data_IF_304496223589
#
_entry.id   IF_304496223589
#
_cell.length_a   1.000
_cell.length_b   1.000
_cell.length_c   1.000
_cell.angle_alpha   90.00
_cell.angle_beta   90.00
_cell.angle_gamma   90.00
#
_symmetry.space_group_name_H-M   'P 1'
#
loop_
_entity.id
_entity.type
_entity.pdbx_description
1 polymer ?
#
# COMPACT_ATOMS: atom_id res chain seq x y z
N UNK A 1 44.08 -63.38 -3.07
CA UNK A 1 43.12 -62.89 -3.71
C UNK A 1 42.80 -61.60 -3.88
N UNK A 2 42.43 -60.78 -4.74
CA UNK A 2 42.74 -59.24 -5.11
C UNK A 2 43.44 -58.83 -4.97
N UNK A 3 43.64 -57.93 -6.06
CA UNK A 3 45.11 -56.81 -6.65
C UNK A 3 45.43 -55.44 -6.15
N UNK A 4 46.65 -55.46 -6.28
CA UNK A 4 47.40 -54.36 -6.61
C UNK A 4 46.81 -53.51 -7.75
N UNK A 5 46.25 -52.20 -7.59
CA UNK A 5 46.41 -51.36 -8.49
C UNK A 5 48.11 -50.01 -8.56
N UNK A 6 48.56 -49.96 -9.54
CA UNK A 6 49.85 -49.25 -9.62
C UNK A 6 49.56 -47.44 -9.40
N UNK A 7 50.79 -47.01 -9.47
CA UNK A 7 50.83 -45.70 -9.08
C UNK A 7 51.33 -44.76 -10.36
N UNK A 8 50.60 -44.03 -10.66
CA UNK A 8 51.07 -42.92 -11.76
C UNK A 8 51.61 -41.33 -11.97
N UNK A 9 52.41 -41.14 -12.02
CA UNK A 9 53.88 -39.58 -12.30
C UNK A 9 53.32 -38.92 -13.02
N UNK A 10 54.06 -37.77 -12.72
CA UNK A 10 53.91 -36.52 -13.36
C UNK A 10 53.82 -36.03 -15.20
N UNK A 11 53.48 -35.57 -15.42
CA UNK A 11 54.25 -34.31 -16.50
C UNK A 11 53.70 -33.06 -16.28
N UNK A 12 54.15 -31.59 -15.95
CA UNK A 12 53.90 -30.41 -16.39
C UNK A 12 54.43 -30.06 -17.78
N UNK A 13 53.37 -28.95 -18.26
CA UNK A 13 54.35 -28.25 -19.42
C UNK A 13 53.18 -27.21 -19.64
N UNK A 14 53.44 -26.36 -19.95
CA UNK A 14 53.32 -24.73 -19.91
C UNK A 14 52.97 -25.07 -21.70
N UNK A 15 51.81 -23.86 -22.15
CA UNK A 15 52.02 -22.56 -22.78
C UNK A 15 50.66 -22.60 -23.45
N UNK A 16 51.00 -20.55 -23.43
CA UNK A 16 49.91 -20.28 -24.92
C UNK A 16 48.88 -19.75 -24.80
N UNK A 17 48.57 -18.21 -24.21
CA UNK A 17 47.63 -16.95 -24.93
C UNK A 17 47.77 -16.84 -26.28
N UNK A 18 46.46 -16.31 -27.17
CA UNK A 18 46.01 -15.50 -27.08
C UNK A 18 44.53 -15.28 -27.30
N UNK A 19 43.23 -14.00 -28.55
CA UNK A 19 43.70 -13.03 -27.50
C UNK A 19 41.44 -12.29 -27.47
N UNK A 20 41.43 -11.49 -26.59
CA UNK A 20 40.63 -10.52 -27.02
C UNK A 20 39.01 -10.16 -27.35
N UNK A 21 38.25 -9.96 -26.33
CA UNK A 21 36.84 -9.32 -26.99
C UNK A 21 36.64 -8.87 -25.76
N UNK A 22 36.87 -7.92 -25.17
CA UNK A 22 35.83 -6.90 -24.39
C UNK A 22 34.78 -6.25 -24.90
N UNK A 23 33.10 -6.80 -25.18
CA UNK A 23 32.02 -6.77 -25.79
C UNK A 23 31.77 -5.32 -24.70
N UNK A 24 32.46 -4.01 -25.44
CA UNK A 24 31.19 -3.17 -24.94
C UNK A 24 29.98 -3.04 -25.32
N UNK A 25 28.87 -2.95 -24.05
CA UNK A 25 27.75 -3.51 -24.21
C UNK A 25 27.49 -1.78 -24.15
N UNK A 26 27.03 -1.30 -25.37
CA UNK A 26 26.35 -0.20 -26.09
C UNK A 26 25.19 -0.23 -25.22
N UNK A 27 24.63 1.14 -24.55
CA UNK A 27 23.27 1.47 -24.67
C UNK A 27 22.35 0.99 -25.77
N UNK A 28 21.79 -0.07 -25.17
CA UNK A 28 20.55 -0.25 -25.21
C UNK A 28 19.32 0.96 -25.43
N UNK A 29 19.37 2.02 -25.07
CA UNK A 29 18.37 3.28 -24.87
C UNK A 29 18.44 4.29 -25.88
N UNK A 30 18.38 3.98 -26.68
CA UNK A 30 18.71 5.42 -27.90
C UNK A 30 17.41 5.00 -28.88
N UNK A 31 16.12 5.74 -28.61
CA UNK A 31 14.85 5.30 -28.84
C UNK A 31 15.03 6.64 -29.70
N UNK A 32 14.92 6.60 -31.07
CA UNK A 32 14.63 7.35 -32.34
C UNK A 32 12.84 7.35 -32.45
N UNK A 33 12.12 8.38 -32.72
CA UNK A 33 11.04 8.45 -32.47
C UNK A 33 9.95 8.38 -33.71
N UNK A 34 9.55 6.92 -33.83
CA UNK A 34 8.21 6.34 -34.42
C UNK A 34 7.16 7.33 -35.02
N UNK A 35 6.81 7.14 -35.76
CA UNK A 35 5.53 7.97 -36.87
C UNK A 35 4.16 7.45 -37.04
N UNK A 36 3.29 8.13 -36.45
CA UNK A 36 2.35 8.07 -36.13
C UNK A 36 1.17 7.64 -37.70
N UNK A 37 1.30 6.22 -37.71
CA UNK A 37 -0.11 6.05 -38.57
C UNK A 37 -1.30 5.63 -38.46
N UNK A 38 -2.36 6.26 -38.87
CA UNK A 38 -3.97 6.04 -38.24
C UNK A 38 -4.18 4.83 -39.23
N UNK A 39 -5.14 3.83 -38.64
CA UNK A 39 -6.01 3.54 -39.72
C UNK A 39 -7.64 3.26 -38.70
N UNK A 40 -8.57 2.95 -39.58
CA UNK A 40 -9.99 3.14 -39.12
C UNK A 40 -11.06 1.75 -38.50
N UNK A 41 -11.36 2.77 -37.60
CA UNK A 41 -12.93 1.80 -36.80
C UNK A 41 -13.75 1.07 -38.14
N UNK A 42 -13.99 -0.09 -37.81
CA UNK A 42 -15.47 -0.99 -38.41
C UNK A 42 -15.72 -0.99 -37.11
N UNK A 43 -17.83 -0.70 -37.30
CA UNK A 43 -18.58 -1.09 -36.38
C UNK A 43 -18.51 -3.10 -37.31
N UNK A 44 -19.30 -3.51 -36.04
CA UNK A 44 -20.54 -4.45 -36.80
C UNK A 44 -21.06 -5.14 -35.36
N UNK A 45 -22.21 -4.90 -35.33
CA UNK A 45 -23.47 -5.43 -34.44
C UNK A 45 -23.23 -7.18 -34.60
N UNK A 46 -23.63 -7.62 -33.13
CA UNK A 46 -25.05 -8.21 -33.35
C UNK A 46 -25.02 -9.36 -32.27
N UNK A 47 -26.49 -9.24 -31.86
CA UNK A 47 -27.50 -9.96 -31.43
C UNK A 47 -27.22 -11.14 -30.03
N UNK A 48 -28.73 -10.20 -29.72
CA UNK A 48 -29.04 -10.96 -27.84
C UNK A 48 -28.69 -12.34 -27.66
N UNK A 49 -28.56 -12.82 -26.55
CA UNK A 49 -29.64 -13.96 -25.70
C UNK A 49 -30.54 -13.39 -24.55
N UNK A 50 -31.02 -14.15 -23.39
CA UNK A 50 -32.21 -14.26 -23.30
C UNK A 50 -32.95 -13.84 -22.40
N UNK A 51 -34.07 -13.19 -22.42
CA UNK A 51 -35.00 -13.33 -20.93
C UNK A 51 -35.29 -13.98 -19.57
N UNK A 52 -34.86 -12.86 -18.71
CA UNK A 52 -35.16 -13.40 -17.34
C UNK A 52 -36.47 -12.51 -16.66
N UNK A 53 -37.73 -12.75 -15.47
CA UNK A 53 -38.24 -12.71 -15.29
C UNK A 53 -38.41 -11.87 -14.34
N UNK A 54 -39.69 -11.23 -14.02
CA UNK A 54 -39.72 -10.09 -13.23
C UNK A 54 -39.57 -10.11 -11.28
N UNK A 55 -38.86 -9.03 -11.21
CA UNK A 55 -39.18 -8.81 -9.75
C UNK A 55 -39.01 -7.03 -9.74
N UNK A 56 -40.18 -6.73 -9.15
CA UNK A 56 -40.77 -5.15 -8.96
C UNK A 56 -40.14 -4.79 -7.30
N UNK A 57 -40.01 -3.70 -8.26
CA UNK A 57 -39.42 -2.10 -7.11
C UNK A 57 -39.62 -0.77 -8.38
N UNK A 58 -40.19 -0.06 -8.56
CA UNK A 58 -40.24 0.90 -9.44
C UNK A 58 -39.62 2.07 -8.49
N UNK A 59 -39.00 2.39 -8.15
CA UNK A 59 -39.24 3.98 -7.34
C UNK A 59 -39.21 5.04 -8.91
N UNK A 60 -39.80 5.70 -8.91
CA UNK A 60 -40.52 6.37 -10.03
C UNK A 60 -38.86 7.82 -10.23
N UNK A 61 -39.11 7.91 -11.33
CA UNK A 61 -38.00 8.95 -12.20
C UNK A 61 -38.91 9.87 -12.65
N UNK A 62 -38.99 10.53 -11.72
CA UNK A 62 -40.00 11.91 -11.80
C UNK A 62 -39.62 12.47 -10.39
N UNK A 63 -38.54 14.06 -10.42
CA UNK A 63 -38.59 15.00 -10.09
C UNK A 63 -37.09 15.45 -9.53
N UNK A 64 -36.79 15.72 -10.96
CA UNK A 64 -35.67 16.62 -11.17
C UNK A 64 -35.95 17.87 -12.39
N UNK A 65 -36.80 18.56 -11.77
CA UNK A 65 -36.82 19.65 -12.42
C UNK A 65 -36.22 20.81 -11.63
N UNK A 66 -35.32 21.11 -11.95
CA UNK A 66 -34.21 21.77 -11.40
C UNK A 66 -34.37 23.19 -12.42
N UNK A 67 -34.95 24.66 -12.33
CA UNK A 67 -34.85 25.82 -13.05
C UNK A 67 -33.04 26.73 -13.02
N UNK A 68 -33.17 26.61 -14.41
CA UNK A 68 -31.84 27.50 -14.72
C UNK A 68 -31.72 28.78 -14.38
N UNK A 69 -31.51 28.93 -13.30
CA UNK A 69 -30.96 30.63 -12.78
C UNK A 69 -29.61 30.31 -11.81
N UNK A 70 -28.80 30.05 -11.92
CA UNK A 70 -26.71 30.75 -11.85
C UNK A 70 -26.29 30.83 -13.35
N UNK A 71 -25.83 32.41 -13.14
CA UNK A 71 -25.05 32.96 -14.14
C UNK A 71 -23.63 32.23 -13.87
N UNK A 72 -22.51 31.56 -14.79
CA UNK A 72 -21.32 31.84 -14.26
C UNK A 72 -20.71 33.20 -13.79
N UNK A 73 -20.02 33.00 -12.07
CA UNK A 73 -18.79 33.55 -11.83
C UNK A 73 -18.19 34.02 -12.67
N UNK A 74 -17.56 35.69 -13.28
CA UNK A 74 -16.79 35.96 -14.36
C UNK A 74 -15.14 35.25 -13.61
N UNK A 75 -14.58 34.79 -14.91
CA UNK A 75 -13.21 34.62 -14.04
C UNK A 75 -12.20 35.76 -13.69
N UNK A 76 -11.85 35.48 -12.19
CA UNK A 76 -10.90 36.26 -11.96
C UNK A 76 -9.62 36.20 -12.84
N UNK A 77 -9.06 37.19 -13.18
CA UNK A 77 -8.07 37.36 -14.05
C UNK A 77 -6.86 37.39 -12.49
N UNK A 78 -6.01 36.33 -12.80
CA UNK A 78 -4.76 35.91 -12.04
C UNK A 78 -4.19 36.83 -12.56
N UNK A 79 -3.78 38.21 -12.65
CA UNK A 79 -2.58 38.70 -12.76
C UNK A 79 -1.57 38.92 -11.91
N UNK A 80 -0.76 37.71 -11.65
CA UNK A 80 0.21 38.00 -10.58
C UNK A 80 1.23 39.25 -10.99
N UNK A 81 1.21 40.28 -9.74
CA UNK A 81 2.14 41.30 -10.16
C UNK A 81 3.46 41.26 -9.49
N UNK A 82 4.36 41.27 -10.98
CA UNK A 82 6.24 41.10 -10.87
C UNK A 82 6.72 41.17 -9.65
N UNK A 83 5.94 41.92 -8.37
CA UNK A 83 6.64 41.95 -7.22
C UNK A 83 6.10 40.53 -6.68
N UNK A 84 5.24 39.62 -6.65
CA UNK A 84 5.50 38.73 -6.05
C UNK A 84 6.21 37.56 -6.20
N UNK A 85 7.33 37.86 -7.14
CA UNK A 85 8.20 36.74 -7.76
C UNK A 85 9.06 37.04 -6.29
N UNK A 86 9.23 38.08 -5.88
CA UNK A 86 10.49 38.79 -5.05
C UNK A 86 10.42 37.91 -3.68
N UNK A 87 9.26 37.95 -3.09
CA UNK A 87 8.95 37.27 -1.80
C UNK A 87 9.80 35.63 -1.79
N UNK A 88 9.34 34.79 -3.27
CA UNK A 88 9.71 33.26 -2.88
C UNK A 88 11.42 33.20 -3.26
N UNK A 89 12.13 34.08 -3.56
CA UNK A 89 13.53 33.90 -3.42
C UNK A 89 13.68 34.17 -2.06
N UNK A 90 13.73 34.37 -0.72
CA UNK A 90 14.05 34.65 0.65
C UNK A 90 13.52 32.67 1.37
N UNK A 91 13.03 31.94 0.50
CA UNK A 91 12.97 30.84 0.82
C UNK A 91 13.64 29.43 0.44
N UNK A 92 14.11 29.71 -0.64
CA UNK A 92 15.40 28.94 -0.80
C UNK A 92 16.56 28.71 -0.39
N UNK A 93 16.86 27.66 0.60
CA UNK A 93 18.25 27.59 1.04
C UNK A 93 18.99 27.84 -0.06
N UNK A 94 20.39 28.16 0.65
CA UNK A 94 21.64 28.28 -0.37
C UNK A 94 21.91 27.24 -0.76
N UNK A 95 22.30 27.27 -1.74
CA UNK A 95 22.60 25.66 -2.72
C UNK A 95 23.86 25.21 -2.52
N UNK A 96 24.83 26.24 -1.65
CA UNK A 96 25.67 25.50 -1.04
C UNK A 96 26.16 25.63 0.48
N UNK A 97 25.14 25.63 1.27
CA UNK A 97 24.93 25.32 2.41
C UNK A 97 24.96 23.97 2.45
N UNK A 98 25.99 22.99 3.14
CA UNK A 98 25.65 21.68 3.35
C UNK A 98 24.61 21.33 4.02
N UNK A 99 23.49 20.97 3.54
CA UNK A 99 22.60 20.49 4.40
C UNK A 99 22.88 19.39 5.38
N UNK A 100 22.66 19.31 6.58
CA UNK A 100 24.04 18.78 7.42
C UNK A 100 22.82 17.29 7.20
N UNK A 101 23.31 16.57 6.59
CA UNK A 101 22.48 15.19 6.13
C UNK A 101 22.02 14.36 7.67
N UNK A 102 21.04 14.80 8.34
CA UNK A 102 20.97 13.94 9.90
C UNK A 102 20.66 12.57 9.26
N UNK A 103 21.72 11.95 9.60
CA UNK A 103 21.11 9.96 9.79
C UNK A 103 19.87 9.96 9.74
N UNK A 104 19.32 8.90 9.53
CA UNK A 104 17.75 8.75 9.98
C UNK A 104 17.80 8.21 11.46
N UNK A 105 16.94 8.23 11.78
CA UNK A 105 16.86 8.14 12.88
C UNK A 105 16.79 6.48 13.44
N UNK A 106 18.07 5.82 13.44
CA UNK A 106 17.81 4.18 13.63
C UNK A 106 16.55 3.71 14.55
N UNK A 107 15.70 4.26 15.12
CA UNK A 107 14.86 3.81 15.87
C UNK A 107 13.42 3.32 14.85
N UNK A 108 13.74 4.33 13.51
CA UNK A 108 12.54 4.33 12.68
C UNK A 108 13.03 2.90 12.00
N UNK A 109 13.82 2.52 12.08
CA UNK A 109 14.67 1.15 11.47
C UNK A 109 14.44 -0.27 12.48
N UNK A 110 14.04 0.04 13.03
CA UNK A 110 13.62 -1.31 14.23
C UNK A 110 11.81 -0.99 14.46
N UNK A 111 11.69 -1.15 13.33
CA UNK A 111 9.99 -1.22 13.50
C UNK A 111 9.20 -2.50 12.91
N UNK A 112 8.57 -3.32 14.28
CA UNK A 112 8.37 -4.08 14.20
C UNK A 112 9.01 -5.28 14.93
N UNK A 113 8.40 -6.50 16.02
CA UNK A 113 9.23 -7.39 16.72
C UNK A 113 10.17 -8.50 16.07
N UNK A 114 11.28 -8.61 16.40
CA UNK A 114 12.20 -9.52 16.02
C UNK A 114 11.14 -11.08 15.97
N UNK A 115 10.56 -11.59 16.58
CA UNK A 115 9.54 -12.61 15.98
C UNK A 115 8.69 -12.23 14.76
N UNK A 116 8.34 -11.06 14.58
CA UNK A 116 7.69 -10.91 13.59
C UNK A 116 8.39 -10.74 12.06
N UNK A 117 9.84 -10.39 12.07
CA UNK A 117 10.68 -9.89 10.93
C UNK A 117 10.94 -11.45 10.84
N UNK A 118 11.26 -12.46 11.37
CA UNK A 118 12.12 -13.47 11.44
C UNK A 118 10.53 -14.95 10.65
N UNK A 119 9.55 -14.36 10.98
CA UNK A 119 8.35 -14.96 10.23
C UNK A 119 7.90 -14.66 8.75
N UNK A 120 8.81 -13.34 8.56
CA UNK A 120 8.16 -13.15 7.28
C UNK A 120 9.22 -13.08 5.63
N UNK A 121 9.30 -12.52 5.01
CA UNK A 121 9.80 -12.70 3.64
C UNK A 121 11.35 -12.57 3.97
N UNK A 122 12.37 -12.83 3.47
CA UNK A 122 13.95 -12.57 3.44
C UNK A 122 14.18 -11.46 2.52
N UNK A 123 14.60 -10.58 2.85
CA UNK A 123 14.55 -9.59 1.52
C UNK A 123 15.62 -9.61 0.49
N UNK A 124 15.67 -9.32 -0.49
CA UNK A 124 16.78 -8.90 -1.32
C UNK A 124 17.52 -7.51 -1.44
N UNK A 125 18.69 -7.08 -1.51
CA UNK A 125 18.81 -5.83 -1.59
C UNK A 125 18.66 -4.98 -2.81
N UNK A 126 18.68 -3.77 -2.22
CA UNK A 126 18.04 -3.00 -3.73
C UNK A 126 19.11 -2.82 -4.74
N UNK A 127 19.17 -3.71 -5.64
CA UNK A 127 20.27 -3.69 -6.83
C UNK A 127 19.48 -3.57 -8.21
N UNK A 128 20.06 -3.01 -9.40
CA UNK A 128 19.98 -3.61 -10.90
C UNK A 128 19.35 -5.35 -10.61
N UNK A 129 18.13 -5.39 -11.47
CA UNK A 129 17.61 -6.49 -11.70
C UNK A 129 18.59 -7.16 -12.45
N UNK A 130 18.93 -8.73 -12.27
CA UNK A 130 19.68 -9.63 -12.96
C UNK A 130 19.00 -11.07 -13.27
N UNK A 131 19.56 -11.76 -14.28
CA UNK A 131 19.11 -12.70 -14.48
C UNK A 131 19.16 -13.89 -13.39
N UNK A 132 20.24 -13.73 -12.48
CA UNK A 132 20.15 -15.11 -11.56
C UNK A 132 20.00 -14.18 -10.93
N UNK A 133 19.59 -13.31 -9.92
CA UNK A 133 19.01 -12.62 -8.57
C UNK A 133 17.35 -13.03 -8.76
N UNK A 134 16.44 -12.75 -10.09
CA UNK A 134 15.28 -12.32 -9.77
C UNK A 134 15.14 -13.09 -11.07
N UNK A 135 13.66 -14.15 -10.80
CA UNK A 135 13.72 -15.34 -11.74
C UNK A 135 12.13 -15.71 -11.81
N UNK A 136 11.34 -15.03 -10.87
CA UNK A 136 10.00 -14.96 -10.84
C UNK A 136 9.36 -13.92 -9.83
N UNK A 137 8.10 -13.65 -10.26
CA UNK A 137 7.79 -12.43 -9.37
C UNK A 137 7.72 -12.44 -7.70
N UNK A 138 8.12 -13.87 -7.00
CA UNK A 138 8.55 -13.55 -5.77
C UNK A 138 9.72 -13.27 -5.30
N UNK A 139 10.62 -13.27 -6.47
CA UNK A 139 11.99 -12.86 -6.44
C UNK A 139 12.18 -11.09 -6.59
N UNK A 140 11.15 -10.30 -7.32
CA UNK A 140 11.21 -8.91 -7.27
C UNK A 140 10.00 -8.84 -6.22
N UNK A 141 9.58 -8.80 -6.09
CA UNK A 141 8.72 -8.77 -4.64
C UNK A 141 9.37 -8.51 -3.28
N UNK A 142 10.16 -9.39 -3.34
CA UNK A 142 11.16 -9.38 -2.00
C UNK A 142 12.23 -8.65 -2.16
N UNK A 143 12.65 -7.28 -2.81
CA UNK A 143 13.33 -6.47 -3.22
C UNK A 143 13.03 -5.66 -2.03
N UNK A 144 14.03 -4.81 -1.27
CA UNK A 144 14.04 -3.79 -0.36
C UNK A 144 13.62 -2.47 -1.08
N UNK A 145 12.60 -1.88 -0.80
CA UNK A 145 12.41 -0.59 -0.99
C UNK A 145 13.77 0.31 -0.88
N UNK A 146 13.97 1.61 -1.94
CA UNK A 146 14.82 2.58 -1.26
C UNK A 146 14.60 2.91 -0.38
N UNK A 147 15.61 4.02 0.35
CA UNK A 147 15.69 5.02 1.34
C UNK A 147 14.43 6.16 1.33
N UNK A 148 13.34 6.47 2.20
CA UNK A 148 12.87 7.48 2.06
C UNK A 148 13.28 8.59 1.80
N UNK A 149 13.07 9.27 0.58
CA UNK A 149 13.72 10.92 1.13
C UNK A 149 13.30 11.50 2.25
N UNK A 150 13.91 12.64 2.88
CA UNK A 150 13.82 13.57 3.78
C UNK A 150 12.72 14.48 3.41
N UNK A 151 12.36 15.01 4.52
CA UNK A 151 11.35 15.88 4.20
C UNK A 151 12.04 17.38 4.32
N UNK A 152 11.97 18.45 3.44
CA UNK A 152 12.45 19.40 3.24
C UNK A 152 12.75 20.53 4.40
N UNK A 153 11.95 20.16 5.45
CA UNK A 153 12.04 21.02 6.83
C UNK A 153 11.99 19.99 8.12
N UNK A 154 12.08 19.92 8.77
CA UNK A 154 12.05 18.92 10.55
C UNK A 154 10.85 19.63 10.58
N UNK A 155 9.95 19.02 11.01
CA UNK A 155 8.29 19.70 12.03
C UNK A 155 7.46 20.23 11.22
N UNK A 156 8.09 19.84 9.22
CA UNK A 156 6.68 20.31 8.49
C UNK A 156 6.11 18.85 8.22
N UNK A 157 4.89 19.57 7.55
CA UNK A 157 3.77 18.00 7.76
C UNK A 157 3.36 17.27 8.57
N UNK A 158 3.41 17.86 9.44
CA UNK A 158 3.12 16.97 10.67
C UNK A 158 1.33 17.50 11.19
N UNK A 159 1.22 18.96 10.54
CA UNK A 159 -0.68 19.17 10.54
C UNK A 159 -1.44 17.68 10.10
N UNK A 160 -2.49 16.95 10.89
CA UNK A 160 -3.44 16.39 10.05
C UNK A 160 -4.44 17.56 10.13
N UNK A 161 -5.19 17.42 9.08
CA UNK A 161 -6.98 17.45 9.12
C UNK A 161 -7.64 17.41 10.41
N UNK A 162 -8.15 18.04 10.49
CA UNK A 162 -9.48 18.00 11.08
C UNK A 162 -10.32 16.72 10.90
N UNK A 163 -10.75 16.36 11.84
CA UNK A 163 -11.89 15.04 11.89
C UNK A 163 -13.36 15.60 11.05
N UNK A 164 -13.59 15.42 9.82
CA UNK A 164 -14.78 15.78 9.36
C UNK A 164 -15.99 15.73 10.49
N UNK A 165 -17.45 16.15 10.13
CA UNK A 165 -18.41 16.27 10.78
C UNK A 165 -19.54 15.16 10.02
N UNK A 166 -18.84 14.30 8.91
CA UNK A 166 -19.03 13.22 8.17
C UNK A 166 -18.89 12.01 9.06
N UNK A 167 -17.66 11.91 9.22
CA UNK A 167 -16.98 11.09 10.26
C UNK A 167 -17.19 10.77 11.68
N UNK A 168 -17.73 11.96 12.49
CA UNK A 168 -18.51 11.90 13.46
C UNK A 168 -19.90 11.18 13.24
N UNK A 169 -20.59 11.50 12.59
CA UNK A 169 -22.15 11.28 12.49
C UNK A 169 -22.07 9.55 11.67
N UNK A 170 -21.20 9.04 10.78
CA UNK A 170 -21.26 7.61 10.87
C UNK A 170 -20.87 6.65 12.09
N UNK A 171 -20.66 7.69 13.60
CA UNK A 171 -20.57 6.40 14.46
C UNK A 171 -22.12 5.64 14.66
N UNK A 172 -23.29 6.81 14.34
CA UNK A 172 -24.91 6.01 14.53
C UNK A 172 -24.97 4.92 14.28
N UNK A 173 -24.14 4.56 12.78
CA UNK A 173 -24.89 3.90 11.63
C UNK A 173 -24.07 2.44 11.95
N UNK A 174 -22.60 2.55 12.08
CA UNK A 174 -21.60 1.33 11.76
C UNK A 174 -20.30 1.94 12.78
N UNK A 175 -20.57 1.55 14.58
CA UNK A 175 -19.74 2.28 14.90
C UNK A 175 -18.61 1.44 15.12
N UNK A 176 -17.02 1.73 14.99
CA UNK A 176 -15.82 0.89 15.31
C UNK A 176 -15.97 1.01 16.69
N UNK A 177 -16.47 -0.26 17.33
CA UNK A 177 -15.83 -0.56 19.08
C UNK A 177 -14.74 -1.35 19.37
N UNK A 178 -14.09 -2.10 18.33
CA UNK A 178 -13.10 -2.64 19.13
C UNK A 178 -11.61 -2.44 17.70
N UNK A 179 -10.79 -2.67 18.80
CA UNK A 179 -9.71 -2.80 17.81
C UNK A 179 -8.75 -3.87 18.37
N UNK A 180 -8.33 -5.09 17.33
CA UNK A 180 -7.48 -5.99 17.35
C UNK A 180 -6.19 -5.90 16.96
N UNK A 181 -4.77 -5.63 17.61
CA UNK A 181 -3.50 -5.93 17.39
C UNK A 181 -3.37 -7.64 17.08
N UNK A 182 -3.20 -7.30 15.87
CA UNK A 182 -2.94 -8.70 15.45
C UNK A 182 -1.57 -9.47 14.57
N UNK A 183 -0.42 -9.47 15.18
CA UNK A 183 0.93 -9.73 14.97
C UNK A 183 0.79 -10.47 13.29
N UNK A 184 0.34 -11.54 13.35
CA UNK A 184 0.44 -12.47 12.10
C UNK A 184 -0.89 -11.85 10.78
N UNK A 185 -1.38 -10.74 10.90
CA UNK A 185 -2.46 -10.70 10.40
C UNK A 185 -1.88 -10.67 8.81
N UNK A 186 -0.97 -10.16 8.18
CA UNK A 186 -0.19 -10.72 6.85
C UNK A 186 0.41 -11.76 6.72
N UNK A 187 1.37 -12.02 7.86
CA UNK A 187 2.71 -13.18 7.72
C UNK A 187 1.74 -14.53 7.63
N UNK A 188 0.34 -14.60 7.93
CA UNK A 188 -0.25 -15.65 7.46
C UNK A 188 -0.42 -16.34 6.45
N UNK A 189 -0.33 -15.22 5.46
CA UNK A 189 -0.94 -15.11 3.88
C UNK A 189 0.84 -15.64 3.27
N UNK A 190 1.50 -15.40 3.85
CA UNK A 190 3.29 -15.54 3.23
C UNK A 190 3.21 -16.71 2.28
N UNK A 191 2.86 -17.95 2.75
CA UNK A 191 3.38 -19.41 2.11
C UNK A 191 2.48 -19.55 0.86
N UNK A 192 0.96 -18.90 0.98
CA UNK A 192 0.35 -18.88 0.12
C UNK A 192 0.60 -17.63 -1.32
N UNK A 193 1.05 -16.30 -0.62
CA UNK A 193 1.05 -15.46 -1.74
C UNK A 193 2.51 -16.35 -2.47
N UNK A 194 3.41 -16.22 -1.85
CA UNK A 194 4.61 -17.44 -2.31
C UNK A 194 4.51 -18.07 -3.50
N UNK A 195 3.47 -18.96 -3.21
CA UNK A 195 3.17 -19.98 -4.08
C UNK A 195 2.47 -19.74 -5.26
N UNK A 196 1.66 -18.75 -5.50
CA UNK A 196 1.15 -17.76 -6.20
C UNK A 196 2.40 -16.98 -7.48
N UNK A 197 3.10 -16.10 -6.41
CA UNK A 197 4.08 -15.56 -6.83
C UNK A 197 5.02 -16.36 -8.01
N UNK A 198 5.17 -17.72 -7.62
CA UNK A 198 6.57 -18.44 -7.80
C UNK A 198 6.00 -19.01 -9.19
N UNK A 199 4.47 -19.03 -9.47
CA UNK A 199 4.00 -19.49 -10.45
C UNK A 199 3.96 -18.52 -11.99
N UNK A 200 4.88 -17.44 -11.58
CA UNK A 200 4.94 -16.52 -12.61
C UNK A 200 6.29 -16.59 -12.85
N UNK A 201 7.20 -16.75 -13.76
CA UNK A 201 8.39 -17.05 -14.05
C UNK A 201 8.85 -15.59 -15.01
N UNK A 202 9.82 -15.39 -14.77
CA UNK A 202 10.38 -13.69 -15.81
C UNK A 202 11.27 -14.79 -16.57
N UNK A 203 11.43 -14.55 -18.27
CA UNK A 203 11.75 -14.67 -18.90
C UNK A 203 13.00 -13.30 -19.25
N UNK A 204 14.49 -13.55 -19.09
CA UNK A 204 15.47 -11.91 -19.37
C UNK A 204 15.65 -12.20 -20.98
N UNK A 205 15.24 -13.45 -21.51
CA UNK A 205 15.55 -13.76 -23.43
C UNK A 205 14.22 -13.31 -23.83
N UNK A 206 12.99 -12.82 -23.43
CA UNK A 206 12.15 -12.24 -23.68
C UNK A 206 11.89 -10.94 -23.81
N UNK A 207 12.18 -9.72 -24.84
CA UNK A 207 11.89 -8.14 -24.71
C UNK A 207 10.83 -7.66 -23.71
N UNK A 208 9.95 -8.65 -23.59
CA UNK A 208 8.40 -8.15 -23.04
C UNK A 208 8.32 -8.31 -21.51
N UNK A 209 8.98 -9.55 -21.68
CA UNK A 209 9.00 -9.89 -19.89
C UNK A 209 10.11 -8.88 -18.96
N UNK A 210 11.15 -8.40 -19.69
CA UNK A 210 12.14 -7.56 -19.43
C UNK A 210 11.36 -6.14 -19.18
N UNK A 211 10.48 -5.92 -19.98
CA UNK A 211 9.90 -4.49 -20.06
C UNK A 211 8.98 -4.25 -18.94
N UNK A 212 8.05 -5.58 -19.00
CA UNK A 212 6.79 -5.50 -17.77
C UNK A 212 7.63 -5.40 -16.30
N UNK A 213 9.05 -5.83 -16.18
CA UNK A 213 10.09 -5.94 -15.24
C UNK A 213 10.14 -4.53 -14.86
N UNK A 214 10.23 -3.48 -15.64
CA UNK A 214 10.32 -1.98 -15.41
C UNK A 214 8.79 -1.33 -14.26
N UNK A 215 7.77 -2.40 -14.46
CA UNK A 215 6.19 -1.80 -13.60
C UNK A 215 6.41 -2.12 -11.79
N UNK A 216 7.43 -3.30 -11.70
CA UNK A 216 7.57 -3.98 -10.50
C UNK A 216 8.58 -4.07 -9.44
N UNK A 217 9.66 -3.89 -10.06
CA UNK A 217 10.98 -3.72 -9.18
C UNK A 217 11.28 -2.22 -8.84
N UNK A 218 11.76 -2.33 -7.79
CA UNK A 218 11.95 -1.22 -6.87
C UNK A 218 12.94 0.10 -7.80
N UNK A 219 13.81 -0.76 -8.13
CA UNK A 219 15.57 -0.13 -9.18
C UNK A 219 14.69 0.68 -10.21
N UNK A 220 13.64 0.21 -10.76
CA UNK A 220 12.88 0.71 -11.89
C UNK A 220 12.17 1.96 -11.43
N UNK A 221 11.10 1.29 -10.87
CA UNK A 221 9.29 2.14 -10.54
C UNK A 221 10.18 3.80 -9.63
N UNK A 222 11.28 3.88 -8.80
CA UNK A 222 11.95 4.31 -7.80
C UNK A 222 12.36 5.55 -8.75
N UNK A 223 13.78 5.95 -9.64
CA UNK A 223 14.64 6.15 -10.35
C UNK A 223 13.90 7.93 -10.98
N UNK A 224 12.92 8.31 -11.04
CA UNK A 224 11.78 9.51 -11.62
C UNK A 224 11.31 10.17 -9.84
N UNK A 225 11.72 9.57 -8.85
CA UNK A 225 10.47 9.80 -7.53
C UNK A 225 11.33 11.47 -6.98
N UNK A 226 10.53 11.76 -6.22
CA UNK A 226 11.36 13.09 -5.93
C UNK A 226 12.40 12.53 -4.49
N UNK A 227 13.44 13.53 -4.73
CA UNK A 227 14.75 13.15 -3.94
C UNK A 227 14.31 14.01 -2.73
N UNK A 228 13.55 14.63 -2.21
CA UNK A 228 12.90 15.50 -0.90
C UNK A 228 11.57 15.74 -0.60
N UNK A 229 10.72 14.99 0.23
CA UNK A 229 9.66 15.89 0.37
C UNK A 229 9.08 16.84 0.89
N UNK A 230 8.41 17.84 0.27
CA UNK A 230 8.27 18.51 0.12
C UNK A 230 6.27 18.85 0.68
N UNK A 231 5.71 17.95 -0.12
CA UNK A 231 4.39 18.05 0.23
C UNK A 231 3.84 16.28 0.31
N UNK A 232 2.04 16.02 1.09
CA UNK A 232 1.55 14.64 1.29
C UNK A 232 1.39 14.30 -0.45
N UNK A 233 1.59 14.89 -1.16
CA UNK A 233 1.47 14.20 -2.91
C UNK A 233 2.66 13.70 -2.98
N UNK A 234 4.17 14.15 -2.78
CA UNK A 234 5.31 13.64 -3.02
C UNK A 234 5.32 12.15 -2.05
N UNK A 235 4.46 11.94 -0.83
CA UNK A 235 4.75 10.81 0.02
C UNK A 235 3.54 9.66 -1.25
N UNK A 236 2.63 10.28 -1.45
CA UNK A 236 0.98 9.76 -2.19
C UNK A 236 1.86 9.33 -3.40
N UNK A 237 2.59 10.05 -4.29
CA UNK A 237 3.78 9.67 -5.66
C UNK A 237 4.62 8.48 -5.30
N UNK A 238 5.43 8.52 -4.48
CA UNK A 238 6.33 7.92 -3.63
C UNK A 238 5.83 6.46 -3.29
N UNK A 239 4.01 6.04 -2.81
CA UNK A 239 3.91 5.14 -2.17
C UNK A 239 3.18 4.38 -3.26
N UNK A 240 2.61 4.90 -4.43
CA UNK A 240 2.06 4.57 -6.03
C UNK A 240 3.18 4.16 -6.20
N UNK A 241 4.45 4.59 -6.84
CA UNK A 241 5.16 3.78 -7.38
C UNK A 241 6.14 2.57 -6.92
N UNK A 242 6.54 2.83 -5.75
CA UNK A 242 7.00 2.31 -5.03
C UNK A 242 6.46 0.88 -4.74
N UNK A 243 4.61 0.91 -3.99
CA UNK A 243 4.11 0.03 -3.44
C UNK A 243 3.01 -0.54 -4.00
N UNK A 244 2.23 0.12 -4.44
CA UNK A 244 0.85 0.24 -4.70
C UNK A 244 0.76 -0.44 -6.47
N UNK A 245 1.30 0.13 -7.10
CA UNK A 245 1.56 0.04 -8.70
C UNK A 245 1.66 -1.88 -8.87
N UNK A 246 3.32 -1.54 -8.51
CA UNK A 246 4.37 -2.52 -8.04
C UNK A 246 3.02 -4.13 -7.58
N UNK A 247 2.64 -4.10 -6.60
CA UNK A 247 1.60 -5.27 -6.14
C UNK A 247 0.49 -5.25 -6.87
N UNK A 248 0.14 -3.59 -7.31
CA UNK A 248 -1.30 -4.29 -8.40
C UNK A 248 -0.92 -5.07 -9.69
N UNK A 249 0.18 -4.98 -10.01
CA UNK A 249 0.49 -5.21 -11.55
C UNK A 249 0.93 -6.76 -11.28
N UNK A 250 1.41 -6.98 -10.03
CA UNK A 250 2.09 -8.32 -9.51
C UNK A 250 0.09 -9.21 -9.47
N UNK A 251 -0.63 -8.94 -8.93
CA UNK A 251 -1.75 -9.01 -9.03
C UNK A 251 -2.06 -9.92 -10.24
N UNK A 252 -2.43 -8.68 -11.10
CA UNK A 252 -3.21 -8.84 -12.55
C UNK A 252 -1.97 -10.17 -12.85
N UNK A 253 -0.99 -9.76 -12.89
CA UNK A 253 0.18 -10.93 -13.85
C UNK A 253 0.22 -12.60 -12.55
N UNK A 254 -0.48 -12.44 -11.84
CA UNK A 254 -0.42 -13.82 -11.25
C UNK A 254 -2.28 -14.13 -11.94
N UNK A 255 -3.19 -13.22 -11.96
CA UNK A 255 -4.74 -13.86 -12.12
C UNK A 255 -4.40 -14.13 -13.85
N UNK A 256 -3.77 -13.28 -14.56
CA UNK A 256 -3.34 -13.70 -16.24
C UNK A 256 -2.71 -15.20 -16.14
N UNK A 257 -1.94 -15.25 -15.38
CA UNK A 257 -0.67 -16.08 -15.47
C UNK A 257 0.58 -15.89 -16.22
N UNK A 258 0.64 -14.29 -16.66
CA UNK A 258 1.41 -13.77 -17.78
C UNK A 258 1.77 -12.19 -16.92
N UNK A 259 2.78 -12.01 -16.90
CA UNK A 259 4.07 -10.76 -16.53
C UNK A 259 3.85 -9.81 -17.79
N UNK A 260 3.08 -10.25 -18.52
CA UNK A 260 2.83 -9.61 -19.83
C UNK A 260 1.49 -8.59 -19.45
N UNK A 261 0.80 -8.96 -19.00
CA UNK A 261 -0.53 -9.02 -19.23
C UNK A 261 -0.82 -7.36 -18.69
N UNK A 262 -0.75 -6.74 -19.49
CA UNK A 262 -1.28 -4.68 -19.66
C UNK A 262 -3.33 -4.61 -20.14
N UNK A 263 -3.69 -6.13 -20.28
CA UNK A 263 -4.94 -5.80 -21.05
C UNK A 263 -6.04 -5.61 -20.13
N UNK A 264 -5.98 -6.24 -18.53
CA UNK A 264 -7.19 -6.82 -18.05
C UNK A 264 -7.10 -4.81 -17.36
N UNK A 265 -8.51 -4.47 -17.70
CA UNK A 265 -9.29 -3.13 -17.15
C UNK A 265 -9.06 -3.33 -15.33
N UNK A 266 -9.14 -4.38 -15.07
CA UNK A 266 -9.38 -4.87 -13.46
C UNK A 266 -8.30 -5.90 -12.69
N UNK A 267 -7.95 -5.64 -11.44
CA UNK A 267 -8.20 -4.48 -10.86
C UNK A 267 -7.56 -3.75 -11.58
N UNK A 268 -7.41 -2.04 -10.77
CA UNK A 268 -7.08 -1.29 -11.03
C UNK A 268 -7.03 -0.28 -9.94
N UNK A 269 -6.17 0.38 -9.72
CA UNK A 269 -5.84 1.25 -8.41
C UNK A 269 -6.07 2.77 -9.01
N UNK A 270 -7.35 3.58 -8.33
CA UNK A 270 -8.01 4.95 -8.41
C UNK A 270 -7.75 5.80 -7.08
N UNK A 271 -7.35 7.26 -7.86
CA UNK A 271 -8.35 8.02 -6.94
C UNK A 271 -9.59 7.54 -6.80
N UNK A 272 -10.00 7.85 -4.94
CA UNK A 272 -11.53 8.26 -4.90
C UNK A 272 -12.60 8.85 -6.16
N UNK A 273 -13.79 8.03 -6.25
CA UNK A 273 -14.61 9.48 -6.89
C UNK A 273 -14.91 9.45 -6.13
N UNK A 274 -16.03 10.88 -6.10
CA UNK A 274 -16.87 12.00 -5.00
C UNK A 274 -17.57 11.22 -4.15
N UNK A 275 -17.12 10.32 -3.11
CA UNK A 275 -17.95 9.90 -2.13
C UNK A 275 -17.91 11.19 -1.49
N UNK A 276 -19.36 10.86 -0.46
CA UNK A 276 -20.10 11.82 0.07
C UNK A 276 -19.20 12.40 1.24
N UNK A 277 -18.39 13.29 0.79
CA UNK A 277 -17.79 13.68 2.15
C UNK A 277 -16.51 13.53 2.45
N UNK A 278 -16.10 12.16 2.02
CA UNK A 278 -15.23 11.16 2.71
C UNK A 278 -14.46 10.50 2.02
N UNK A 279 -13.04 10.71 1.25
CA UNK A 279 -12.23 10.46 0.05
C UNK A 279 -10.85 10.43 0.83
N UNK A 280 -10.83 8.57 0.47
CA UNK A 280 -9.67 7.89 0.52
C UNK A 280 -8.62 8.20 -0.29
N UNK A 281 -7.33 8.76 -0.13
CA UNK A 281 -5.98 9.28 -0.97
C UNK A 281 -6.30 8.02 -2.10
N UNK A 282 -6.61 6.38 -1.83
CA UNK A 282 -6.81 5.82 -3.48
C UNK A 282 -7.86 4.47 -2.70
N UNK A 283 -8.07 3.73 -3.78
CA UNK A 283 -8.77 2.65 -4.14
C UNK A 283 -7.85 1.38 -4.94
N UNK A 284 -8.69 0.13 -4.72
CA UNK A 284 -8.18 -0.74 -5.36
C UNK A 284 -9.85 -0.94 -5.95
N UNK A 285 -10.00 -0.77 -7.49
CA UNK A 285 -11.11 -0.86 -8.15
C UNK A 285 -11.56 -2.33 -8.63
N UNK A 286 -12.32 -3.60 -8.19
CA UNK A 286 -12.15 -5.07 -8.79
C UNK A 286 -12.95 -5.06 -9.80
N UNK A 287 -13.83 -4.23 -10.14
CA UNK A 287 -14.97 -4.32 -11.65
C UNK A 287 -15.44 -3.02 -12.10
N UNK A 288 -15.98 -3.41 -12.65
CA UNK A 288 -16.63 -2.62 -14.11
C UNK A 288 -16.72 -0.85 -13.55
N UNK A 289 -16.05 0.14 -14.98
CA UNK A 289 -16.38 1.18 -14.82
C UNK A 289 -18.40 1.72 -14.85
N UNK A 290 -18.92 1.69 -13.68
CA UNK A 290 -20.04 2.15 -13.52
C UNK A 290 -20.33 3.36 -12.39
N UNK A 291 -21.35 3.90 -11.80
CA UNK A 291 -21.34 4.64 -10.94
C UNK A 291 -21.24 4.10 -9.77
N UNK A 292 -21.15 3.11 -9.23
CA UNK A 292 -20.71 2.71 -7.96
C UNK A 292 -19.74 1.36 -8.36
N UNK A 293 -18.43 1.45 -8.31
CA UNK A 293 -17.17 0.63 -8.67
C UNK A 293 -17.06 -0.14 -7.63
N UNK A 294 -17.01 -1.56 -7.75
CA UNK A 294 -16.72 -2.04 -6.39
C UNK A 294 -15.29 -2.50 -5.74
N UNK A 295 -15.15 -1.50 -4.43
CA UNK A 295 -13.80 -1.28 -4.46
C UNK A 295 -13.61 -2.31 -3.69
N UNK A 296 -12.38 -2.91 -3.27
CA UNK A 296 -11.76 -4.09 -2.72
C UNK A 296 -10.95 -3.48 -1.39
N UNK A 297 -10.37 -2.28 -1.76
CA UNK A 297 -8.99 -2.15 -0.75
C UNK A 297 -9.16 -0.29 -0.58
N UNK A 298 -9.23 0.42 0.48
CA UNK A 298 -8.75 1.94 0.53
C UNK A 298 -7.53 1.63 0.96
N UNK A 299 -6.90 3.46 0.79
CA UNK A 299 -5.54 3.43 0.66
C UNK A 299 -5.73 4.52 0.99
N UNK A 300 -4.66 5.14 2.10
CA UNK A 300 -4.83 6.08 2.71
C UNK A 300 -2.84 6.74 3.13
N UNK A 301 -3.01 7.65 2.62
CA UNK A 301 -1.40 8.38 2.62
C UNK A 301 -1.04 9.03 3.62
N UNK A 302 -0.16 8.93 4.81
CA UNK A 302 0.33 10.17 5.80
C UNK A 302 1.94 10.55 5.52
N UNK A 303 2.06 11.64 6.02
CA UNK A 303 3.48 12.14 6.03
C UNK A 303 4.37 11.44 6.77
N UNK A 304 5.35 10.87 6.99
CA UNK A 304 6.52 10.43 7.78
C UNK A 304 6.57 11.37 8.94
N UNK A 305 6.39 12.40 8.79
CA UNK A 305 5.79 13.38 10.31
C UNK A 305 5.04 12.76 11.43
N UNK A 306 4.13 12.71 10.89
CA UNK A 306 2.48 12.36 11.29
C UNK A 306 3.09 10.73 11.88
N UNK A 307 3.82 9.77 11.28
CA UNK A 307 3.93 8.57 11.98
C UNK A 307 4.71 9.22 13.28
N UNK A 308 6.03 9.45 13.19
CA UNK A 308 7.14 10.05 14.34
C UNK A 308 5.93 10.50 15.40
N UNK A 309 5.86 11.02 15.04
CA UNK A 309 4.92 12.32 16.16
C UNK A 309 3.49 11.61 16.85
N UNK A 310 2.92 11.23 15.90
CA UNK A 310 1.46 10.61 16.64
C UNK A 310 0.76 9.37 16.14
N UNK A 311 1.48 8.98 15.78
CA UNK A 311 1.04 7.08 15.32
C UNK A 311 1.94 5.81 15.77
N UNK A 312 1.74 5.84 16.73
CA UNK A 312 2.29 5.02 17.90
C UNK A 312 1.57 3.65 17.95
N UNK A 313 1.40 2.66 16.75
CA UNK A 313 1.04 1.69 16.59
C UNK A 313 1.92 0.65 17.43
N UNK A 314 2.71 0.72 17.57
CA UNK A 314 3.90 0.37 18.56
C UNK A 314 3.15 0.19 20.23
N UNK A 315 2.63 1.08 20.17
CA UNK A 315 1.68 1.50 21.90
C UNK A 315 0.49 0.18 21.48
N UNK A 316 0.06 -0.06 20.60
CA UNK A 316 -0.57 -1.44 20.17
C UNK A 316 -0.55 -2.87 19.81
N UNK A 317 1.19 -2.52 19.88
CA UNK A 317 2.39 -4.13 20.14
C UNK A 317 2.45 -4.12 21.69
N UNK A 318 2.10 -5.35 21.96
CA UNK A 318 1.93 -6.06 23.06
C UNK A 318 3.52 -5.85 23.72
N UNK A 319 4.16 -5.61 25.02
CA UNK A 319 5.42 -5.49 25.43
C UNK A 319 5.28 -7.22 25.09
N UNK A 320 6.62 -8.00 24.40
CA UNK A 320 6.82 -9.41 24.34
C UNK A 320 7.61 -9.33 25.46
N UNK A 321 7.88 -8.62 26.83
CA UNK A 321 8.61 -9.59 28.03
C UNK A 321 7.76 -10.78 28.50
N UNK A 322 7.80 -11.93 28.02
CA UNK A 322 7.49 -12.90 28.54
C UNK A 322 7.60 -13.11 29.87
N UNK A 323 7.88 -11.95 30.76
CA UNK A 323 7.62 -12.05 31.87
C UNK A 323 6.14 -11.50 32.78
N UNK A 324 5.70 -11.19 31.92
CA UNK A 324 3.94 -10.77 32.87
C UNK A 324 2.59 -10.82 32.34
N UNK A 325 2.20 -11.62 30.93
CA UNK A 325 1.14 -11.92 30.76
C UNK A 325 1.04 -13.47 29.96
N UNK A 326 0.85 -14.45 30.89
CA UNK A 326 0.29 -15.78 30.18
C UNK A 326 -0.98 -15.35 30.41
N UNK A 327 -1.79 -14.15 30.39
CA UNK A 327 -3.36 -13.62 30.37
C UNK A 327 -3.72 -13.15 29.25
N UNK A 328 -3.69 -12.75 28.42
CA UNK A 328 -3.91 -11.93 27.25
C UNK A 328 -4.51 -13.02 26.24
N UNK A 329 -5.67 -13.07 25.98
CA UNK A 329 -5.76 -13.95 24.92
C UNK A 329 -5.96 -13.71 23.26
N UNK A 330 -5.33 -14.63 22.64
CA UNK A 330 -5.06 -14.54 21.34
C UNK A 330 -7.08 -13.89 20.92
N UNK A 331 -7.01 -12.40 19.91
CA UNK A 331 -7.66 -11.82 19.39
C UNK A 331 -8.30 -11.14 20.69
N UNK A 332 -7.59 -10.78 21.77
CA UNK A 332 -7.93 -9.33 22.72
C UNK A 332 -8.08 -8.44 22.36
N UNK A 333 -9.30 -7.48 21.71
CA UNK A 333 -9.46 -6.52 21.53
C UNK A 333 -9.42 -5.41 22.44
N UNK A 334 -8.96 -4.01 21.95
CA UNK A 334 -8.86 -2.94 22.78
C UNK A 334 -10.24 -2.28 22.57
N UNK A 335 -10.71 -1.37 23.38
CA UNK A 335 -11.94 -0.77 23.16
C UNK A 335 -11.11 0.47 22.24
N UNK A 336 -12.04 0.56 21.25
CA UNK A 336 -12.06 2.19 20.25
C UNK A 336 -13.55 3.24 21.18
N UNK A 337 -12.84 4.03 21.35
CA UNK A 337 -13.92 5.40 21.84
C UNK A 337 -13.90 6.17 20.48
N UNK A 338 -15.05 6.44 20.25
CA UNK A 338 -15.25 7.10 18.65
C UNK A 338 -14.71 8.39 18.74
N UNK A 339 -14.25 9.03 18.00
CA UNK A 339 -14.21 10.92 18.14
C UNK A 339 -15.64 11.20 18.10
N UNK A 340 -15.84 12.39 18.99
CA UNK A 340 -17.45 13.05 19.26
C UNK A 340 -16.72 14.63 19.48
N UNK A 341 -16.04 14.90 18.80
CA UNK A 341 -15.49 16.40 18.42
C UNK A 341 -14.53 16.41 17.39
N UNK A 342 -14.38 17.80 16.12
CA UNK A 342 -13.62 17.45 15.75
C UNK A 342 -12.83 18.14 15.57
N UNK A 343 -11.68 18.46 16.94
CA UNK A 343 -10.81 18.86 17.74
C UNK A 343 -10.96 18.48 18.53
N UNK A 344 -8.91 17.77 19.15
CA UNK A 344 -8.64 17.15 20.15
C UNK A 344 -8.42 15.97 20.40
N UNK A 345 -9.15 15.05 19.41
CA UNK A 345 -8.28 13.51 19.15
C UNK A 345 -6.52 13.54 19.03
N UNK A 346 -6.42 12.64 19.72
CA UNK A 346 -5.27 11.98 18.91
C UNK A 346 -4.85 11.69 17.53
N UNK A 347 -3.64 12.03 17.01
CA UNK A 347 -3.59 11.68 15.31
C UNK A 347 -4.02 10.18 14.96
N UNK A 348 -3.68 8.81 15.95
CA UNK A 348 -3.94 7.79 15.70
C UNK A 348 -5.23 7.84 15.69
N UNK A 349 -5.89 8.29 16.83
CA UNK A 349 -7.63 7.96 16.46
C UNK A 349 -8.30 8.37 15.21
N UNK A 350 -7.75 9.93 14.58
CA UNK A 350 -8.00 10.15 13.85
C UNK A 350 -7.94 9.24 12.35
N UNK A 351 -6.81 9.26 12.64
CA UNK A 351 -6.69 8.07 10.97
C UNK A 351 -7.29 7.06 10.63
N UNK A 352 -7.57 5.99 12.65
CA UNK A 352 -8.46 5.00 12.25
C UNK A 352 -9.78 4.88 11.86
N UNK A 353 -9.92 6.17 12.64
CA UNK A 353 -11.25 6.41 12.49
C UNK A 353 -11.82 7.24 10.85
N UNK A 354 -10.91 7.72 10.68
CA UNK A 354 -11.12 7.99 9.25
C UNK A 354 -11.34 6.76 8.05
N UNK A 355 -10.08 5.91 8.28
CA UNK A 355 -9.93 4.67 7.50
C UNK A 355 -11.02 3.85 7.73
N UNK A 356 -11.47 3.39 8.90
CA UNK A 356 -12.70 2.95 8.86
C UNK A 356 -14.18 3.23 8.17
N UNK A 357 -14.34 4.96 8.54
CA UNK A 357 -15.17 5.85 7.41
C UNK A 357 -15.27 5.28 6.06
N UNK A 358 -13.93 5.48 5.46
CA UNK A 358 -13.58 5.07 4.18
C UNK A 358 -14.13 3.46 3.91
N UNK A 359 -13.78 2.81 4.68
CA UNK A 359 -13.78 0.85 4.21
C UNK A 359 -15.57 1.04 4.50
N UNK A 360 -16.26 1.46 5.67
CA UNK A 360 -17.72 1.25 5.85
C UNK A 360 -18.59 2.26 4.31
N UNK A 361 -17.92 3.28 4.26
CA UNK A 361 -18.50 4.27 2.83
C UNK A 361 -18.30 3.46 1.59
N UNK A 362 -17.26 2.85 1.31
CA UNK A 362 -16.65 2.45 0.13
C UNK A 362 -17.22 0.47 0.38
N UNK A 363 -17.96 -0.19 1.14
CA UNK A 363 -18.71 -1.13 1.83
C UNK A 363 -17.35 -2.18 1.50
N UNK A 364 -15.87 -1.96 1.97
CA UNK A 364 -14.90 -2.90 1.63
C UNK A 364 -14.59 -3.26 2.93
N UNK A 365 -13.68 -4.38 2.93
CA UNK A 365 -13.38 -5.17 4.67
C UNK A 365 -11.59 -4.98 4.67
N UNK A 366 -11.05 -4.39 3.30
CA UNK A 366 -9.43 -3.91 3.72
C UNK A 366 -9.07 -2.77 3.41
N UNK A 367 -8.42 -2.45 4.21
CA UNK A 367 -7.59 -0.97 4.07
C UNK A 367 -6.15 -1.04 4.43
N UNK A 368 -5.68 -0.23 3.54
CA UNK A 368 -4.06 0.44 3.86
C UNK A 368 -3.51 1.49 4.47
N UNK A 369 -3.08 1.84 5.58
CA UNK A 369 -2.47 3.20 5.69
C UNK A 369 -0.57 2.82 5.49
N UNK A 370 -0.75 3.82 4.49
CA UNK A 370 1.31 3.94 4.29
C UNK A 370 1.23 4.93 4.62
N UNK A 371 2.72 5.46 4.68
CA UNK A 371 3.79 6.58 4.77
C UNK A 371 4.67 6.37 3.41
N UNK A 372 5.52 6.70 3.15
CA UNK A 372 6.93 6.08 2.44
C UNK A 372 7.81 5.62 3.57
N UNK A 373 7.93 5.55 4.56
CA UNK A 373 8.53 4.74 5.55
C UNK A 373 7.95 3.61 5.76
N UNK A 374 6.31 3.22 6.21
CA UNK A 374 6.07 2.78 6.81
C UNK A 374 4.45 1.90 6.26
N UNK A 375 4.20 0.85 6.14
CA UNK A 375 2.92 0.61 6.18
C UNK A 375 2.33 -0.45 6.87
N UNK A 376 1.22 0.49 7.19
CA UNK A 376 -0.03 -0.93 8.16
C UNK A 376 -1.00 -1.27 7.36
N UNK A 377 -1.39 -2.52 7.46
CA UNK A 377 -2.54 -3.76 6.77
C UNK A 377 -4.17 -3.47 8.28
N UNK A 378 -5.45 -3.16 7.39
CA UNK A 378 -6.35 -2.93 8.54
C UNK A 378 -7.49 -4.24 7.73
N UNK A 379 -7.63 -4.75 8.50
CA UNK A 379 -9.13 -5.06 7.71
C UNK A 379 -10.50 -5.15 8.79
N UNK A 380 -11.63 -5.05 8.90
CA UNK A 380 -12.67 -5.10 9.12
C UNK A 380 -12.87 -6.74 9.30
N UNK A 381 -13.79 -7.06 10.55
CA UNK A 381 -14.06 -8.24 11.31
C UNK A 381 -15.36 -8.63 10.62
N UNK A 382 -16.09 -9.59 10.26
CA UNK A 382 -17.08 -9.73 9.49
C UNK A 382 -18.25 -10.68 10.55
N UNK A 383 -19.56 -10.18 10.10
CA UNK A 383 -20.56 -11.20 10.60
C UNK A 383 -20.89 -10.53 12.00
N UNK A 384 -20.66 -11.05 13.22
CA UNK A 384 -20.61 -11.12 14.55
C UNK A 384 -19.38 -9.61 14.76
N UNK A 385 -18.61 -9.56 14.43
CA UNK A 385 -17.59 -9.11 14.34
C UNK A 385 -17.94 -7.93 13.47
N UNK A 386 -18.38 -7.43 12.93
CA UNK A 386 -18.32 -6.11 11.81
C UNK A 386 -18.12 -4.92 12.89
N UNK A 387 -18.20 -4.79 14.05
CA UNK A 387 -17.95 -3.16 15.01
C UNK A 387 -16.66 -3.38 15.29
N UNK A 388 -15.24 -4.66 14.44
CA UNK A 388 -13.90 -4.80 15.07
C UNK A 388 -12.93 -4.30 14.25
N UNK A 389 -12.15 -3.70 14.48
CA UNK A 389 -10.96 -3.30 12.76
C UNK A 389 -9.32 -4.35 13.59
N UNK A 390 -9.18 -5.49 12.70
CA UNK A 390 -8.08 -5.93 12.93
C UNK A 390 -6.94 -4.86 12.14
N UNK A 391 -5.53 -4.85 13.19
CA UNK A 391 -3.96 -4.12 12.43
C UNK A 391 -3.14 -4.93 12.67
N UNK A 392 -2.57 -4.92 11.65
CA UNK A 392 -1.37 -5.72 11.22
C UNK A 392 -0.52 -4.69 12.09
N UNK A 393 1.41 -5.61 12.37
CA UNK A 393 2.48 -4.91 12.63
C UNK A 393 2.29 -3.72 11.67
N UNK A 394 3.45 -3.22 11.71
CA UNK A 394 4.39 -2.34 10.78
C UNK A 394 5.42 -2.63 10.19
N UNK A 395 5.26 -2.34 8.57
CA UNK A 395 6.42 -2.81 7.90
C UNK A 395 7.30 -1.59 7.05
N UNK A 396 8.52 -1.58 7.56
CA UNK A 396 9.40 -0.80 7.20
C UNK A 396 9.72 -1.20 5.50
N UNK A 397 10.40 -0.10 5.07
CA UNK A 397 10.85 -0.40 3.64
C UNK A 397 11.81 -1.50 3.54
N UNK A 398 12.68 -2.10 4.29
CA UNK A 398 13.33 -2.76 4.98
C UNK A 398 12.95 -4.42 4.75
N UNK A 399 11.28 -4.39 4.96
CA UNK A 399 10.75 -5.45 5.38
C UNK A 399 9.92 -5.82 3.84
N UNK A 400 10.24 -5.87 2.74
CA UNK A 400 9.33 -5.67 1.58
C UNK A 400 8.22 -5.53 2.30
N UNK A 401 7.45 -4.43 1.85
CA UNK A 401 6.13 -4.02 2.20
C UNK A 401 5.25 -4.14 0.66
N UNK A 402 5.89 -3.82 -0.66
CA UNK A 402 5.34 -4.78 -1.32
C UNK A 402 5.12 -5.76 -1.44
N UNK A 403 5.59 -6.70 -0.89
CA UNK A 403 4.90 -8.03 -0.85
C UNK A 403 3.34 -8.02 0.41
N UNK A 404 3.58 -7.42 1.06
CA UNK A 404 2.35 -7.37 2.23
C UNK A 404 1.32 -6.82 1.06
N UNK A 405 1.35 -5.53 0.05
CA UNK A 405 0.70 -4.89 0.03
C UNK A 405 0.19 -5.84 -1.44
N UNK A 406 0.91 -6.56 -1.65
CA UNK A 406 0.27 -7.76 -2.92
C UNK A 406 -0.71 -8.63 -2.39
N UNK A 407 -0.35 -8.97 -0.75
CA UNK A 407 -1.52 -9.73 0.03
C UNK A 407 -2.57 -8.83 -0.05
N UNK A 408 -2.97 -8.19 0.37
CA UNK A 408 -4.23 -7.20 0.29
C UNK A 408 -4.60 -7.61 -0.99
N UNK A 409 -4.24 -7.05 -1.96
CA UNK A 409 -4.66 -6.87 -3.03
C UNK A 409 -5.15 -8.05 -4.03
N UNK A 410 -3.97 -9.16 -3.30
CA UNK A 410 -4.59 -10.64 -3.74
C UNK A 410 -5.86 -11.25 -3.63
N UNK A 411 -5.97 -11.07 -1.98
CA UNK A 411 -7.03 -11.22 -1.52
C UNK A 411 -8.63 -10.32 -1.70
N UNK A 412 -8.09 -8.97 -1.79
CA UNK A 412 -9.51 -8.34 -2.98
C UNK A 412 -9.57 -8.91 -4.04
N UNK A 413 -8.89 -9.29 -5.18
CA UNK A 413 -8.91 -9.96 -6.29
C UNK A 413 -9.38 -11.32 -6.37
N UNK A 414 -10.04 -11.97 -5.35
CA UNK A 414 -10.06 -13.41 -4.96
C UNK A 414 -8.90 -14.40 -5.87
N UNK A 415 -7.62 -14.10 -5.81
CA UNK A 415 -6.56 -14.70 -5.83
C UNK A 415 -6.16 -15.28 -4.94
N UNK A 416 -6.04 -15.13 -3.21
CA UNK A 416 -6.50 -15.45 -2.19
C UNK A 416 -7.55 -15.32 -1.69
N UNK A 417 -8.46 -16.13 -0.46
CA UNK A 417 -9.28 -16.04 0.22
C UNK A 417 -9.20 -15.04 1.09
N UNK A 418 -10.60 -14.25 1.79
CA UNK A 418 -10.31 -13.48 3.13
C UNK A 418 -10.15 -14.45 4.62
N UNK A 419 -10.72 -15.69 4.38
CA UNK A 419 -10.99 -16.79 4.98
C UNK A 419 -9.12 -17.17 5.58
N UNK A 420 -8.37 -17.02 4.83
CA UNK A 420 -7.01 -16.97 5.22
C UNK A 420 -6.19 -16.38 5.90
N UNK A 421 -6.85 -15.41 6.28
CA UNK A 421 -6.46 -14.34 7.27
C UNK A 421 -5.88 -14.83 8.60
N UNK A 422 -7.26 -15.53 9.01
CA UNK A 422 -7.09 -16.28 10.35
C UNK A 422 -7.83 -15.51 11.76
N UNK A 423 -8.70 -14.61 11.74
CA UNK A 423 -8.98 -13.53 12.34
C UNK A 423 -9.41 -14.58 13.25
N UNK A 424 -8.77 -13.82 14.56
CA UNK A 424 -9.61 -14.65 16.06
C UNK A 424 -10.25 -13.83 16.17
N UNK A 425 -11.90 -14.43 17.18
CA UNK A 425 -12.60 -13.10 17.62
C UNK A 425 -11.99 -12.77 18.65
N UNK A 426 -12.61 -11.32 18.88
CA UNK A 426 -12.71 -9.88 19.55
C UNK A 426 -12.61 -10.48 20.87
N UNK A 427 -11.60 -10.68 21.32
CA UNK A 427 -11.81 -11.38 23.03
C UNK A 427 -11.95 -9.92 23.82
N UNK A 428 -12.75 -9.80 24.70
CA UNK A 428 -13.30 -8.43 25.22
C UNK A 428 -13.49 -8.49 26.72
N UNK A 429 -13.30 -10.08 27.57
CA UNK A 429 -13.16 -10.62 28.62
C UNK A 429 -12.00 -10.13 29.14
N UNK A 430 -11.16 -9.53 29.10
CA UNK A 430 -9.94 -9.10 29.63
C UNK A 430 -10.05 -7.56 30.31
N UNK A 431 -11.18 -6.77 29.55
CA UNK A 431 -11.34 -5.32 29.78
C UNK A 431 -11.61 -5.63 31.28
N UNK A 432 -10.73 -4.35 31.97
CA UNK A 432 -11.21 -4.22 33.35
C UNK A 432 -12.76 -3.49 33.28
N UNK A 433 -13.49 -3.65 34.91
CA UNK A 433 -15.08 -2.93 35.27
C UNK A 433 -14.83 -1.52 34.65
N UNK A 434 -13.67 -1.02 34.73
CA UNK A 434 -13.96 0.20 34.11
C UNK A 434 -14.43 0.35 32.51
N UNK A 435 -13.46 -0.19 31.97
CA UNK A 435 -13.42 0.09 30.42
C UNK A 435 -15.11 -0.74 29.89
N UNK A 436 -15.28 -1.79 30.73
CA UNK A 436 -16.85 -2.36 30.41
C UNK A 436 -18.32 -1.79 30.50
N UNK A 437 -18.05 -0.89 31.94
CA UNK A 437 -18.73 0.18 32.59
C UNK A 437 -19.40 1.63 31.77
N UNK A 438 -17.91 1.74 31.00
CA UNK A 438 -18.31 2.74 29.67
C UNK A 438 -18.20 4.10 30.89
N UNK A 439 -17.82 3.94 31.96
CA UNK A 439 -17.60 5.65 32.58
C UNK A 439 -16.23 6.29 32.04
N UNK A 440 -15.53 5.90 30.86
CA UNK A 440 -14.84 6.52 30.25
C UNK A 440 -14.98 7.63 29.03
N UNK A 441 -16.39 7.80 28.90
CA UNK A 441 -17.45 8.78 28.27
C UNK A 441 -16.30 10.62 28.41
N UNK A 442 -14.75 10.28 29.13
CA UNK A 442 -14.79 11.56 29.48
C UNK A 442 -13.20 12.09 28.05
N UNK A 443 -12.91 10.92 27.20
CA UNK A 443 -12.02 11.03 26.89
C UNK A 443 -12.20 9.91 25.36
N UNK A 444 -11.93 10.44 24.20
CA UNK A 444 -11.95 9.61 22.77
C UNK A 444 -10.67 9.02 22.89
N UNK A 445 -10.79 7.96 22.07
CA UNK A 445 -8.91 7.33 22.07
C UNK A 445 -9.29 5.44 21.90
N UNK A 446 -7.99 5.09 22.32
CA UNK A 446 -8.03 3.71 22.24
C UNK A 446 -7.44 3.42 23.93
N UNK A 447 -8.48 2.99 24.61
CA UNK A 447 -8.15 2.13 25.98
C UNK A 447 -7.15 0.69 26.14
N UNK A 448 -6.30 0.63 26.22
CA UNK A 448 -5.75 -0.74 26.21
C UNK A 448 -5.10 -0.79 27.75
N UNK A 449 -6.17 -1.34 28.79
CA UNK A 449 -6.21 -1.59 30.12
C UNK A 449 -7.43 -1.80 30.59
#
# INVERSE_FOLDING_TARGET
MEPSTPPRKHTTDQLSTPPGQTGSYSNLFSLSPLSTMSSPRSDQERQNPPAILPMTSRMSLEDWNMSPNDSPKSNRDWSMSPDDLSVRRHLMPDPHSPMEVQDPDPEVMEIGSVAHRARWVEPLPLRLPTPFAITTLHDALRVELPRTPHVYKTGALTSTRAIRETVIDLHIQNPLHKVVYLPTLVTSLRDLAMEELKKVSIKWGDLDDVLAMTNFHPYNTSQNLPKVIWSEKDVEHLCHAELFRPALAAVRAVISKNIKDSSSVHPYVSSAPNFDGVIPDGMVVLDKVGPDPTVGVVIENKTPSMWADGMKFSKLERPTDETQDARIPKGAAMKFYWPDKVTGNAPQEKVIAQVWTEMVKTTCDLGILSTSQVTVFLTRGRGEHNDTLYISPAYSCGMCPVYAVFCWFAISAGVLKYEDLDLPPPETTWWSDMVRRDAYNESPGICAR
#
